data_IF_993391413831
#
_entry.id   IF_993391413831
#
_cell.length_a   1.000
_cell.length_b   1.000
_cell.length_c   1.000
_cell.angle_alpha   90.00
_cell.angle_beta   90.00
_cell.angle_gamma   90.00
#
_symmetry.space_group_name_H-M   'P 1'
#
loop_
_entity.id
_entity.type
_entity.pdbx_description
1 polymer ?
#
# COMPACT_ATOMS: atom_id res chain seq x y z
N UNK A 1 1.45 79.73 -5.11
CA UNK A 1 0.23 78.37 -6.27
C UNK A 1 0.80 77.22 -6.37
N UNK A 2 0.44 76.55 -4.87
CA UNK A 2 1.12 75.31 -4.44
C UNK A 2 0.64 74.05 -4.84
N UNK A 3 1.00 73.13 -5.30
CA UNK A 3 0.54 72.23 -5.80
C UNK A 3 1.25 70.72 -5.45
N UNK A 4 0.65 70.28 -4.05
CA UNK A 4 0.88 69.00 -3.21
C UNK A 4 0.87 67.82 -4.60
N UNK A 5 2.22 67.44 -5.03
CA UNK A 5 2.05 66.11 -5.55
C UNK A 5 1.78 65.21 -4.52
N UNK A 6 0.76 64.64 -4.27
CA UNK A 6 0.65 63.25 -3.41
C UNK A 6 0.81 61.91 -4.30
N UNK A 7 2.15 61.64 -4.12
CA UNK A 7 3.10 60.16 -4.70
C UNK A 7 1.84 59.23 -3.92
N UNK A 8 0.51 58.42 -4.17
CA UNK A 8 0.19 57.58 -3.83
C UNK A 8 1.59 56.24 -4.16
N UNK A 9 2.52 55.87 -3.26
CA UNK A 9 2.56 54.93 -3.17
C UNK A 9 1.69 53.32 -2.81
N UNK A 10 1.07 52.47 -3.65
CA UNK A 10 0.76 51.54 -3.27
C UNK A 10 1.95 50.90 -3.12
N UNK A 11 1.44 50.49 -1.73
CA UNK A 11 2.30 49.11 -1.28
C UNK A 11 1.70 47.91 -2.07
N UNK A 12 2.24 47.51 -2.79
CA UNK A 12 2.46 46.08 -2.88
C UNK A 12 2.74 45.12 -2.32
N UNK A 13 2.01 44.52 -0.78
CA UNK A 13 2.72 43.92 -0.32
C UNK A 13 2.34 42.48 -1.13
N UNK A 14 3.70 41.44 -1.28
CA UNK A 14 3.84 40.50 -2.05
C UNK A 14 2.65 39.43 -1.77
N UNK A 15 1.80 38.97 -2.58
CA UNK A 15 0.76 38.34 -2.34
C UNK A 15 1.71 37.04 -1.60
N UNK A 16 1.22 36.51 -0.31
CA UNK A 16 1.52 35.01 -0.03
C UNK A 16 0.79 34.22 -0.97
N UNK A 17 2.04 32.99 -1.60
CA UNK A 17 1.61 31.87 -2.18
C UNK A 17 0.30 31.74 -1.71
N UNK A 18 -0.70 31.37 -2.38
CA UNK A 18 -2.31 31.46 -2.37
C UNK A 18 -2.05 29.74 -1.89
N UNK A 19 -2.16 29.19 -0.59
CA UNK A 19 -1.97 28.06 -0.17
C UNK A 19 -3.19 26.99 -0.64
N UNK A 20 -3.39 26.21 -1.40
CA UNK A 20 -4.75 25.65 -1.49
C UNK A 20 -5.52 25.45 -0.33
N UNK A 21 -5.18 25.40 0.93
CA UNK A 21 -6.03 25.41 2.43
C UNK A 21 -6.49 26.26 2.43
N UNK A 22 -7.02 27.28 1.58
CA UNK A 22 -7.87 28.85 1.84
C UNK A 22 -8.90 28.92 1.00
N UNK A 23 -9.02 27.68 -0.44
CA UNK A 23 -10.52 27.69 -1.20
C UNK A 23 -11.13 26.70 -0.19
N UNK A 24 -12.77 27.55 0.10
CA UNK A 24 -13.85 26.56 -0.09
C UNK A 24 -14.02 25.72 -1.50
N UNK A 25 -14.02 24.63 -1.08
CA UNK A 25 -14.92 23.70 -2.42
C UNK A 25 -15.86 23.94 -2.59
N UNK A 26 -17.03 23.90 -1.78
CA UNK A 26 -18.42 24.20 -2.24
C UNK A 26 -18.92 25.77 -2.43
N UNK A 27 -17.75 26.77 -2.40
CA UNK A 27 -17.98 27.86 -3.21
C UNK A 27 -18.49 27.49 -4.51
N UNK A 28 -18.90 28.38 -5.48
CA UNK A 28 -18.61 28.43 -6.83
C UNK A 28 -17.32 29.32 -7.76
N UNK A 29 -17.31 27.99 -8.53
CA UNK A 29 -16.00 28.82 -9.50
C UNK A 29 -15.92 30.58 -9.56
N UNK A 30 -15.28 31.52 -9.33
CA UNK A 30 -14.85 32.79 -9.66
C UNK A 30 -14.15 33.25 -10.64
N UNK A 31 -14.72 34.02 -11.57
CA UNK A 31 -13.35 34.48 -13.05
C UNK A 31 -12.43 34.93 -11.95
N UNK A 32 -12.00 35.16 -10.93
CA UNK A 32 -10.60 35.83 -11.18
C UNK A 32 -9.65 34.73 -9.76
N UNK A 33 -10.28 33.33 -9.83
CA UNK A 33 -10.05 31.85 -9.54
C UNK A 33 -8.58 31.59 -10.20
N UNK A 34 -7.92 30.63 -9.59
CA UNK A 34 -6.52 30.83 -10.20
C UNK A 34 -6.53 29.36 -11.02
N UNK A 35 -6.61 29.31 -12.53
CA UNK A 35 -6.52 28.47 -13.61
C UNK A 35 -5.28 27.61 -13.30
N UNK A 36 -5.34 26.57 -12.80
CA UNK A 36 -4.13 25.84 -13.23
C UNK A 36 -4.82 24.47 -14.19
N UNK A 37 -3.83 24.53 -15.05
CA UNK A 37 -3.83 23.99 -16.47
C UNK A 37 -2.77 22.41 -16.36
N UNK A 38 -3.77 21.45 -16.65
CA UNK A 38 -2.60 20.07 -16.33
C UNK A 38 -3.38 19.14 -17.62
N UNK A 39 -2.83 18.00 -17.58
CA UNK A 39 -3.32 16.57 -18.29
C UNK A 39 -4.25 15.65 -17.91
N UNK A 40 -5.10 14.86 -18.71
CA UNK A 40 -5.85 13.83 -17.91
C UNK A 40 -4.71 13.14 -17.40
N UNK A 41 -3.89 12.71 -17.71
CA UNK A 41 -2.98 11.40 -16.94
C UNK A 41 -2.58 11.88 -15.83
N UNK A 42 -2.18 13.27 -15.77
CA UNK A 42 -1.71 14.13 -14.08
C UNK A 42 -2.96 14.21 -13.35
N UNK A 43 -4.23 14.50 -13.70
CA UNK A 43 -5.14 13.92 -13.28
C UNK A 43 -5.71 12.62 -12.36
N UNK A 44 -5.50 12.04 -13.69
CA UNK A 44 -5.68 10.42 -12.76
C UNK A 44 -4.46 10.05 -11.52
N UNK A 45 -2.98 10.74 -11.67
CA UNK A 45 -2.23 10.46 -11.03
C UNK A 45 -2.37 11.19 -9.25
N UNK A 46 -3.43 12.41 -9.41
CA UNK A 46 -3.54 12.70 -8.04
C UNK A 46 -5.20 11.82 -7.62
N UNK A 47 -5.86 11.38 -8.58
CA UNK A 47 -6.91 10.59 -8.07
C UNK A 47 -6.69 9.37 -7.43
N UNK A 48 -5.49 8.66 -8.23
CA UNK A 48 -4.78 7.53 -7.46
C UNK A 48 -4.19 7.79 -6.20
N UNK A 49 -3.75 8.85 -5.98
CA UNK A 49 -2.90 9.29 -4.17
C UNK A 49 -3.94 9.70 -3.51
N UNK A 50 -5.12 10.42 -3.83
CA UNK A 50 -5.97 10.95 -2.58
C UNK A 50 -6.85 9.33 -2.61
N UNK A 51 -7.32 8.41 -3.50
CA UNK A 51 -7.60 6.84 -3.15
C UNK A 51 -6.82 6.34 -2.06
N UNK A 52 -5.77 6.35 -2.20
CA UNK A 52 -4.55 5.96 -1.27
C UNK A 52 -4.58 6.20 -0.32
N UNK A 53 -4.31 7.42 -0.12
CA UNK A 53 -4.39 8.51 1.41
C UNK A 53 -5.57 8.17 2.34
N UNK A 54 -6.98 7.71 1.06
CA UNK A 54 -7.95 7.77 2.19
C UNK A 54 -8.22 6.04 2.53
N UNK A 55 -7.57 5.46 1.49
CA UNK A 55 -7.85 4.05 2.25
C UNK A 55 -7.03 3.28 2.66
N UNK A 56 -5.34 4.26 2.96
CA UNK A 56 -4.55 4.04 4.29
C UNK A 56 -5.32 4.72 5.34
N UNK A 57 -5.77 6.04 5.65
CA UNK A 57 -6.52 6.76 6.44
C UNK A 57 -7.33 5.93 7.40
N UNK A 58 -8.30 4.88 6.49
CA UNK A 58 -8.97 4.47 6.79
C UNK A 58 -8.61 2.92 7.84
N UNK A 59 -7.86 2.53 6.99
CA UNK A 59 -7.09 1.34 7.23
C UNK A 59 -6.51 0.86 8.70
N UNK A 60 -5.52 2.55 8.85
CA UNK A 60 -5.09 2.47 10.14
C UNK A 60 -5.70 3.23 11.31
N UNK A 61 -6.88 3.50 10.95
CA UNK A 61 -7.56 4.59 11.56
C UNK A 61 -6.61 5.63 12.27
N UNK A 62 -6.87 6.51 10.94
CA UNK A 62 -5.49 7.66 11.47
C UNK A 62 -6.57 8.63 11.72
N UNK A 63 -6.50 9.07 12.98
CA UNK A 63 -7.18 10.15 13.34
C UNK A 63 -7.17 11.91 12.39
N UNK A 64 -6.49 11.50 11.51
CA UNK A 64 -6.15 13.10 11.01
C UNK A 64 -7.52 13.29 9.80
N UNK A 65 -7.67 13.76 9.43
CA UNK A 65 -8.01 13.99 7.94
C UNK A 65 -7.26 13.75 6.36
N UNK A 66 -8.01 12.82 5.95
CA UNK A 66 -6.95 12.43 4.41
C UNK A 66 -6.87 13.54 3.98
N UNK A 67 -8.06 14.53 3.86
CA UNK A 67 -7.62 15.84 2.63
C UNK A 67 -6.84 16.97 3.57
N UNK A 68 -7.37 16.76 4.84
CA UNK A 68 -6.16 17.60 5.48
C UNK A 68 -4.78 17.34 5.11
N UNK A 69 -4.20 15.92 4.66
CA UNK A 69 -3.11 15.64 4.29
C UNK A 69 -2.80 15.63 3.11
N UNK A 70 -3.66 15.62 1.88
CA UNK A 70 -3.55 15.92 0.65
C UNK A 70 -3.26 17.44 0.84
N UNK A 71 -3.65 18.46 1.51
CA UNK A 71 -3.65 19.67 1.01
C UNK A 71 -2.40 20.49 1.67
N UNK A 72 -2.02 19.67 3.03
CA UNK A 72 -0.79 20.29 3.98
C UNK A 72 0.43 20.21 3.10
N UNK A 73 1.42 21.00 2.90
CA UNK A 73 2.47 21.02 2.62
C UNK A 73 3.08 20.15 3.42
N UNK A 74 4.53 19.34 2.42
CA UNK A 74 5.10 18.18 3.35
C UNK A 74 6.36 18.06 2.79
N UNK A 75 7.49 17.60 3.46
CA UNK A 75 9.17 17.09 3.26
C UNK A 75 9.12 16.55 2.37
N UNK A 76 8.49 15.38 2.67
CA UNK A 76 8.51 14.51 0.96
C UNK A 76 7.98 15.14 -0.45
N UNK A 77 7.36 15.94 -0.49
CA UNK A 77 7.49 16.91 -1.36
C UNK A 77 8.05 18.67 -1.76
N UNK A 78 9.27 18.28 -1.01
CA UNK A 78 9.59 19.68 -0.77
C UNK A 78 9.14 20.80 -0.50
N UNK A 79 8.31 20.60 0.77
CA UNK A 79 6.99 22.16 1.14
C UNK A 79 6.35 21.71 -0.02
N UNK A 80 5.75 20.92 -0.69
CA UNK A 80 4.64 21.19 -2.19
C UNK A 80 3.27 20.31 -1.04
N UNK A 81 2.14 21.03 -1.60
CA UNK A 81 1.21 19.88 -0.59
C UNK A 81 0.96 18.96 -2.28
N UNK A 82 0.49 17.60 -1.87
CA UNK A 82 0.04 16.53 -2.44
C UNK A 82 -0.47 16.55 -3.63
N UNK A 83 -1.82 17.78 -3.61
CA UNK A 83 -2.47 18.35 -4.75
C UNK A 83 -1.26 18.45 -5.86
N UNK A 84 -0.67 19.19 -5.29
CA UNK A 84 0.20 20.23 -6.36
C UNK A 84 1.44 18.90 -6.84
N UNK A 85 2.38 18.14 -6.16
CA UNK A 85 3.04 17.67 -6.45
C UNK A 85 2.53 16.27 -7.02
N UNK A 86 1.81 15.60 -7.04
CA UNK A 86 1.56 14.11 -7.35
C UNK A 86 0.88 14.46 -8.72
N UNK A 87 0.82 15.41 -9.51
CA UNK A 87 0.95 15.56 -11.28
C UNK A 87 1.85 14.84 -11.90
N UNK A 88 2.98 15.28 -11.23
CA UNK A 88 4.05 14.82 -11.38
C UNK A 88 4.03 13.36 -11.27
N UNK A 89 4.53 12.09 -12.28
CA UNK A 89 5.21 10.79 -12.29
C UNK A 89 5.76 10.32 -10.65
N UNK A 90 6.91 11.17 -10.52
CA UNK A 90 7.84 10.92 -9.67
C UNK A 90 7.31 10.74 -7.84
N UNK A 91 6.90 12.08 -7.68
CA UNK A 91 6.09 12.42 -6.73
C UNK A 91 4.70 11.66 -6.68
N UNK A 92 3.70 11.20 -7.57
CA UNK A 92 2.72 10.71 -7.48
C UNK A 92 3.15 8.90 -6.89
N UNK A 93 4.32 8.40 -7.58
CA UNK A 93 4.70 7.40 -7.11
C UNK A 93 5.79 7.52 -5.63
N UNK A 94 6.42 8.17 -5.42
CA UNK A 94 6.56 8.43 -3.48
C UNK A 94 5.56 8.17 -2.71
N UNK A 95 4.20 8.87 -3.08
CA UNK A 95 3.17 9.12 -2.42
C UNK A 95 2.76 7.64 -2.44
N UNK A 96 1.99 7.01 -3.84
CA UNK A 96 1.99 5.49 -3.75
C UNK A 96 2.74 4.29 -2.84
N UNK A 97 3.98 4.45 -2.81
CA UNK A 97 5.04 3.73 -1.91
C UNK A 97 4.24 4.15 -0.42
N UNK A 98 4.45 5.50 -0.10
CA UNK A 98 4.54 5.74 1.04
C UNK A 98 2.82 5.26 1.97
N UNK A 99 2.23 5.16 1.13
CA UNK A 99 0.52 5.02 1.77
C UNK A 99 0.80 3.52 1.07
N UNK A 100 1.24 2.52 0.20
CA UNK A 100 0.76 1.17 -0.03
C UNK A 100 1.74 0.49 1.09
N UNK A 101 3.04 0.95 1.60
CA UNK A 101 4.20 0.99 2.51
C UNK A 101 3.88 0.70 4.07
N UNK A 102 2.96 1.92 4.09
CA UNK A 102 2.63 2.43 5.20
C UNK A 102 3.83 3.28 5.84
N UNK A 103 4.87 3.72 5.34
CA UNK A 103 6.03 4.65 5.76
C UNK A 103 5.65 5.60 5.91
N UNK A 104 5.53 5.88 7.59
CA UNK A 104 5.30 7.24 8.16
C UNK A 104 3.96 8.00 7.28
N UNK A 105 3.96 9.51 7.11
CA UNK A 105 3.00 10.26 7.09
C UNK A 105 3.60 11.58 5.96
N UNK A 106 5.16 11.43 6.88
CA UNK A 106 5.70 12.56 5.88
C UNK A 106 7.39 12.05 5.78
N UNK A 107 7.38 11.48 5.31
CA UNK A 107 8.95 10.68 5.05
C UNK A 107 9.86 11.04 4.94
N UNK A 108 11.02 10.50 4.85
CA UNK A 108 11.94 11.27 3.53
C UNK A 108 12.26 11.20 2.15
N UNK A 109 11.96 11.74 1.22
CA UNK A 109 12.50 11.68 0.27
C UNK A 109 13.24 10.59 -0.59
N UNK A 110 14.24 10.53 0.38
CA UNK A 110 15.81 9.70 -0.13
C UNK A 110 15.24 8.32 0.30
N UNK A 111 14.56 7.73 1.09
CA UNK A 111 14.10 6.74 2.06
C UNK A 111 13.37 5.83 0.50
N UNK A 112 12.38 6.56 -0.05
CA UNK A 112 11.13 6.41 -0.99
C UNK A 112 12.28 6.20 -2.20
N UNK A 113 12.93 7.23 -2.72
CA UNK A 113 13.72 7.19 -3.45
C UNK A 113 14.88 5.63 -3.92
N UNK A 114 14.95 4.77 -2.76
CA UNK A 114 16.08 3.95 -2.55
C UNK A 114 15.04 2.83 -3.05
N UNK A 115 13.75 2.81 -2.42
CA UNK A 115 12.92 1.79 -2.70
C UNK A 115 12.58 1.56 -4.18
N UNK A 116 12.62 2.54 -5.09
CA UNK A 116 12.60 3.23 -6.68
C UNK A 116 13.38 2.43 -7.50
N UNK A 117 14.64 3.08 -6.69
CA UNK A 117 15.90 2.11 -7.82
C UNK A 117 16.39 0.92 -7.56
N UNK A 118 15.57 0.06 -6.80
CA UNK A 118 15.77 -1.60 -6.30
C UNK A 118 15.16 -2.26 -7.85
N UNK A 119 13.81 -1.68 -8.21
CA UNK A 119 13.03 -1.96 -9.00
C UNK A 119 13.72 -2.09 -10.47
N UNK A 120 14.44 -1.04 -10.76
CA UNK A 120 14.88 -0.73 -12.44
C UNK A 120 16.02 -1.23 -13.13
N UNK A 121 16.73 -2.23 -11.77
CA UNK A 121 18.09 -2.95 -11.70
C UNK A 121 17.56 -4.29 -12.52
N UNK A 122 16.12 -4.33 -12.33
CA UNK A 122 15.89 -5.99 -12.86
C UNK A 122 15.07 -5.98 -14.02
N UNK A 123 15.48 -5.74 -15.23
CA UNK A 123 15.34 -6.40 -16.24
C UNK A 123 15.75 -5.35 -17.73
N UNK A 124 16.95 -5.63 -18.06
CA UNK A 124 17.14 -5.12 -19.81
C UNK A 124 17.56 -6.28 -20.44
N UNK A 125 18.07 -7.23 -19.90
CA UNK A 125 19.05 -8.91 -20.63
C UNK A 125 18.41 -10.02 -20.39
N UNK A 126 17.19 -10.36 -19.87
CA UNK A 126 16.86 -12.36 -20.00
C UNK A 126 15.45 -12.20 -20.67
N UNK A 127 15.10 -12.10 -22.10
CA UNK A 127 14.58 -12.69 -22.52
C UNK A 127 15.36 -13.26 -23.69
N UNK A 128 16.28 -14.45 -24.02
CA UNK A 128 16.11 -15.59 -24.91
C UNK A 128 15.85 -16.77 -24.32
N UNK A 129 14.94 -16.74 -25.19
CA UNK A 129 14.59 -18.31 -24.89
C UNK A 129 15.71 -19.57 -26.28
N UNK A 130 15.50 -20.60 -25.48
CA UNK A 130 16.52 -21.72 -26.15
C UNK A 130 17.72 -21.79 -25.16
N UNK A 131 18.06 -23.38 -24.59
CA UNK A 131 17.98 -24.51 -25.78
C UNK A 131 18.06 -26.00 -24.61
N UNK A 132 17.92 -26.63 -24.72
CA UNK A 132 17.62 -28.16 -24.58
C UNK A 132 19.35 -28.66 -24.22
N UNK A 133 19.88 -29.12 -23.53
CA UNK A 133 20.33 -30.52 -23.42
C UNK A 133 21.03 -30.94 -22.05
N UNK A 134 20.60 -32.67 -22.18
CA UNK A 134 20.93 -33.60 -21.59
C UNK A 134 22.48 -32.89 -21.10
N UNK A 135 22.74 -34.12 -19.71
CA UNK A 135 24.27 -34.56 -19.46
C UNK A 135 24.31 -34.98 -17.70
N UNK A 136 24.11 -36.12 -17.87
CA UNK A 136 24.44 -36.69 -16.26
C UNK A 136 25.51 -35.93 -15.49
N UNK A 137 25.17 -36.48 -14.25
CA UNK A 137 26.53 -36.78 -13.18
C UNK A 137 28.19 -36.50 -12.99
N UNK A 138 27.49 -36.12 -11.19
CA UNK A 138 28.90 -36.67 -11.00
C UNK A 138 28.58 -36.15 -9.02
N UNK A 139 28.91 -36.96 -8.69
CA UNK A 139 28.72 -36.90 -7.11
C UNK A 139 30.02 -35.87 -6.88
N UNK A 140 29.95 -35.05 -6.22
CA UNK A 140 31.21 -34.73 -5.53
C UNK A 140 30.20 -33.70 -3.71
N UNK A 141 30.91 -34.20 -2.80
CA UNK A 141 30.79 -33.59 -1.59
C UNK A 141 29.81 -33.49 -1.02
N UNK A 142 29.52 -34.35 0.28
CA UNK A 142 28.78 -34.84 1.00
C UNK A 142 29.65 -33.89 2.09
N UNK A 143 29.87 -32.51 1.78
CA UNK A 143 30.67 -31.62 2.80
C UNK A 143 30.28 -30.28 3.25
N UNK A 144 28.96 -30.52 3.02
CA UNK A 144 28.11 -29.03 3.39
C UNK A 144 26.99 -29.18 3.93
N UNK A 145 26.85 -30.89 4.85
CA UNK A 145 25.94 -30.71 6.10
C UNK A 145 26.51 -29.94 7.44
N UNK A 146 27.41 -28.91 7.41
CA UNK A 146 27.24 -27.99 8.83
C UNK A 146 27.66 -26.87 8.79
N UNK A 147 26.34 -26.18 7.94
CA UNK A 147 25.69 -24.75 8.17
C UNK A 147 24.35 -24.44 8.02
N UNK A 148 23.39 -24.84 9.03
CA UNK A 148 22.42 -24.75 9.23
C UNK A 148 21.90 -23.11 9.14
N UNK A 149 21.72 -22.85 7.96
CA UNK A 149 21.08 -21.61 7.85
C UNK A 149 19.76 -22.07 7.70
N UNK A 150 18.81 -21.43 8.62
CA UNK A 150 17.13 -22.17 8.82
C UNK A 150 16.79 -22.26 7.28
N UNK A 151 16.72 -22.85 6.16
CA UNK A 151 15.87 -23.30 5.06
C UNK A 151 14.51 -22.56 5.29
N UNK A 152 14.39 -21.53 4.92
CA UNK A 152 12.72 -20.91 5.20
C UNK A 152 12.05 -22.12 4.95
N UNK A 153 11.30 -22.63 5.56
CA UNK A 153 10.27 -23.75 5.20
C UNK A 153 9.29 -23.14 4.98
N UNK A 154 8.87 -22.78 3.89
CA UNK A 154 7.81 -22.63 3.49
C UNK A 154 6.16 -23.02 4.03
N UNK A 155 5.36 -22.30 5.06
CA UNK A 155 4.18 -22.96 5.31
C UNK A 155 2.57 -21.70 5.03
N UNK A 156 1.99 -22.70 4.73
CA UNK A 156 0.68 -21.91 5.16
C UNK A 156 -0.03 -21.25 6.23
N UNK A 157 -0.13 -20.18 6.31
CA UNK A 157 -0.67 -19.54 7.83
C UNK A 157 -2.43 -19.06 7.33
N UNK A 158 -2.70 -19.11 8.25
CA UNK A 158 -4.28 -18.95 7.95
C UNK A 158 -4.92 -17.80 9.35
N UNK A 159 -5.58 -17.10 9.15
CA UNK A 159 -6.25 -16.21 9.99
C UNK A 159 -7.60 -16.00 9.89
N UNK A 160 -8.17 -16.09 11.45
CA UNK A 160 -9.67 -15.97 11.12
C UNK A 160 -9.56 -14.20 11.96
N UNK A 161 -10.99 -13.46 11.80
CA UNK A 161 -10.94 -12.37 12.29
C UNK A 161 -12.41 -12.00 12.69
N UNK A 162 -12.70 -11.66 13.37
CA UNK A 162 -14.51 -10.98 13.88
C UNK A 162 -13.95 -9.54 14.56
N UNK A 163 -14.85 -8.63 13.59
CA UNK A 163 -14.59 -6.86 14.21
C UNK A 163 -15.73 -6.37 14.08
N UNK A 164 -16.58 -5.70 15.56
CA UNK A 164 -17.45 -4.83 15.81
C UNK A 164 -16.72 -3.65 14.81
N UNK A 165 -17.44 -3.04 13.45
CA UNK A 165 -17.21 -1.78 13.41
C UNK A 165 -18.43 -1.35 13.38
N UNK A 166 -18.38 0.79 13.22
CA UNK A 166 -19.85 1.59 13.91
C UNK A 166 -21.20 0.75 12.73
N UNK A 167 -20.89 0.41 11.64
CA UNK A 167 -21.96 0.28 10.95
C UNK A 167 -22.55 -1.45 10.87
N UNK A 168 -21.99 -2.46 11.65
CA UNK A 168 -22.20 -3.72 11.30
C UNK A 168 -21.01 -4.49 12.12
N UNK A 169 -20.87 -5.94 11.46
CA UNK A 169 -19.87 -6.84 11.66
C UNK A 169 -19.11 -7.18 10.55
N UNK A 170 -18.10 -7.59 10.79
CA UNK A 170 -17.26 -8.02 9.67
C UNK A 170 -16.52 -9.53 10.35
N UNK A 171 -16.58 -10.71 9.55
CA UNK A 171 -16.43 -11.39 9.58
C UNK A 171 -15.10 -11.85 8.07
N UNK A 172 -13.97 -12.24 8.72
CA UNK A 172 -13.46 -12.53 7.69
C UNK A 172 -12.30 -13.80 7.50
N UNK A 173 -11.84 -14.20 6.79
CA UNK A 173 -10.69 -15.49 6.80
C UNK A 173 -9.47 -15.09 5.53
N UNK A 174 -8.01 -15.33 6.28
CA UNK A 174 -7.43 -14.82 5.17
C UNK A 174 -6.14 -16.71 4.88
N UNK A 175 -5.55 -16.37 3.88
CA UNK A 175 -4.45 -17.72 3.89
C UNK A 175 -3.40 -16.69 3.08
N UNK A 176 -2.19 -17.46 3.33
CA UNK A 176 -1.23 -16.43 2.68
C UNK A 176 0.15 -17.75 3.20
N UNK A 177 1.21 -17.87 2.18
CA UNK A 177 2.74 -18.49 2.09
C UNK A 177 3.36 -17.32 2.42
N UNK A 178 4.10 -18.26 3.66
CA UNK A 178 5.27 -17.36 4.17
C UNK A 178 6.42 -18.72 5.02
N UNK A 179 7.39 -17.98 4.79
CA UNK A 179 8.53 -18.55 5.59
C UNK A 179 8.23 -18.91 6.79
N UNK A 180 8.01 -17.67 8.01
CA UNK A 180 7.98 -18.07 9.20
C UNK A 180 6.43 -17.24 9.79
N UNK A 181 6.40 -17.32 11.08
CA UNK A 181 4.78 -16.62 11.58
C UNK A 181 5.06 -15.35 11.50
N UNK A 182 6.65 -14.38 11.67
CA UNK A 182 6.60 -12.60 11.66
C UNK A 182 6.37 -12.51 10.28
N UNK A 183 6.80 -12.80 9.34
CA UNK A 183 6.13 -12.34 8.02
C UNK A 183 4.75 -12.62 7.92
N UNK A 184 4.53 -13.97 7.81
CA UNK A 184 2.83 -14.32 8.13
C UNK A 184 2.06 -12.98 8.75
N UNK A 185 2.40 -13.07 9.89
CA UNK A 185 1.50 -12.36 10.41
C UNK A 185 1.52 -10.86 10.16
N UNK A 186 2.76 -10.00 9.55
CA UNK A 186 3.30 -8.80 9.20
C UNK A 186 2.44 -9.20 7.75
N UNK A 187 2.35 -9.85 6.86
CA UNK A 187 1.40 -9.85 5.30
C UNK A 187 -0.26 -10.20 5.88
N UNK A 188 -0.60 -10.67 6.93
CA UNK A 188 -1.91 -10.49 7.35
C UNK A 188 -2.55 -9.02 8.40
N UNK A 189 -1.83 -8.69 8.80
CA UNK A 189 -1.79 -7.21 9.52
C UNK A 189 -2.19 -6.05 8.72
N UNK A 190 -1.30 -6.33 7.54
CA UNK A 190 -1.58 -5.24 6.79
C UNK A 190 -2.49 -4.89 5.80
N UNK A 191 -3.19 -6.24 5.53
CA UNK A 191 -4.18 -6.29 5.24
C UNK A 191 -5.81 -5.68 5.40
N UNK A 192 -5.50 -6.07 6.91
CA UNK A 192 -7.11 -5.21 7.93
C UNK A 192 -6.67 -4.14 8.25
N UNK A 193 -5.13 -3.50 8.70
CA UNK A 193 -5.05 -2.51 9.05
C UNK A 193 -4.50 -2.19 10.79
N UNK A 194 -4.09 -1.40 10.91
CA UNK A 194 -3.46 -0.95 12.53
C UNK A 194 -4.77 -1.51 13.45
N UNK A 195 -5.68 -0.81 13.51
CA UNK A 195 -6.98 -1.07 14.49
C UNK A 195 -7.54 -2.74 14.57
N UNK A 196 -7.18 -3.29 13.92
CA UNK A 196 -7.65 -5.06 13.40
C UNK A 196 -6.42 -5.88 13.71
N UNK A 197 -5.48 -5.61 13.92
CA UNK A 197 -4.08 -6.67 13.67
C UNK A 197 -3.88 -6.99 15.22
N UNK A 198 -4.63 -6.10 16.10
CA UNK A 198 -4.13 -6.73 17.42
C UNK A 198 -5.08 -8.15 17.64
N UNK A 199 -6.32 -8.01 17.21
CA UNK A 199 -7.47 -9.37 17.50
C UNK A 199 -7.10 -10.80 16.27
N UNK A 200 -6.08 -10.58 15.08
CA UNK A 200 -6.08 -11.25 14.97
C UNK A 200 -5.26 -12.56 14.87
N UNK A 201 -5.89 -13.81 15.43
CA UNK A 201 -5.48 -14.74 15.56
C UNK A 201 -4.58 -15.78 14.24
N UNK A 202 -3.43 -15.83 14.44
CA UNK A 202 -3.06 -16.48 13.16
C UNK A 202 -2.35 -17.80 13.76
N UNK A 203 -2.74 -18.98 12.90
CA UNK A 203 -2.78 -19.87 13.29
C UNK A 203 -1.67 -21.03 11.68
N UNK A 204 -0.88 -21.50 12.27
CA UNK A 204 0.18 -22.46 10.90
C UNK A 204 -0.99 -23.91 10.18
N UNK A 205 -1.03 -23.79 8.86
CA UNK A 205 -1.59 -24.66 8.15
C UNK A 205 -3.00 -24.35 8.53
N UNK A 206 -3.86 -25.19 7.58
CA UNK A 206 -5.66 -25.03 7.81
C UNK A 206 -6.32 -25.97 8.14
N UNK A 207 -7.43 -25.82 9.08
CA UNK A 207 -8.43 -26.25 9.60
C UNK A 207 -9.56 -26.54 8.68
N UNK A 208 -10.33 -27.10 7.83
CA UNK A 208 -11.13 -27.02 7.33
C UNK A 208 -12.63 -27.75 8.24
N UNK A 209 -12.47 -27.82 9.17
CA UNK A 209 -13.35 -27.79 10.04
C UNK A 209 -13.77 -27.15 10.92
N UNK A 210 -13.24 -26.55 11.13
CA UNK A 210 -13.35 -24.82 11.93
C UNK A 210 -14.62 -24.56 11.45
N UNK A 211 -15.68 -23.85 12.55
CA UNK A 211 -16.80 -23.05 12.14
C UNK A 211 -16.43 -22.41 11.27
N UNK A 212 -15.51 -21.68 11.03
CA UNK A 212 -15.04 -20.01 10.40
C UNK A 212 -14.70 -20.78 8.59
N UNK A 213 -14.20 -21.73 9.10
CA UNK A 213 -13.82 -22.11 7.43
C UNK A 213 -15.26 -23.07 7.22
N UNK A 214 -16.46 -23.61 7.36
CA UNK A 214 -17.18 -23.72 6.96
C UNK A 214 -18.42 -22.87 7.08
N UNK A 215 -18.17 -21.94 7.69
CA UNK A 215 -19.38 -20.67 6.95
C UNK A 215 -18.71 -19.70 6.21
N UNK A 216 -17.33 -19.64 5.79
CA UNK A 216 -16.80 -18.49 4.82
C UNK A 216 -16.45 -19.05 3.46
N UNK A 217 -16.20 -20.30 3.62
CA UNK A 217 -15.30 -21.00 2.71
C UNK A 217 -16.32 -21.62 2.12
N UNK A 218 -16.30 -22.09 0.44
CA UNK A 218 -16.69 -22.97 -0.71
C UNK A 218 -15.88 -24.28 -0.41
N UNK A 219 -16.55 -25.56 -0.37
CA UNK A 219 -15.79 -26.92 -0.76
C UNK A 219 -14.22 -26.54 -1.80
N UNK A 220 -14.58 -26.05 -2.13
CA UNK A 220 -13.69 -25.69 -3.30
C UNK A 220 -12.09 -24.98 -3.14
N UNK A 221 -12.83 -24.52 -2.36
CA UNK A 221 -11.55 -23.44 -1.52
C UNK A 221 -10.68 -24.11 -0.37
N UNK A 222 -11.48 -24.61 0.51
CA UNK A 222 -11.16 -25.42 1.61
C UNK A 222 -9.78 -26.67 1.07
N UNK A 223 -10.52 -27.44 -0.45
CA UNK A 223 -9.90 -28.47 -1.26
C UNK A 223 -8.74 -28.08 -1.37
N UNK A 224 -8.53 -26.55 -1.93
CA UNK A 224 -7.44 -25.83 -2.63
C UNK A 224 -6.65 -25.62 -1.66
N UNK A 225 -6.89 -25.21 -0.39
CA UNK A 225 -6.02 -24.24 0.83
C UNK A 225 -5.97 -25.96 1.74
N UNK A 226 -5.88 -26.91 1.30
CA UNK A 226 -5.35 -28.44 2.30
C UNK A 226 -4.39 -29.08 1.32
N UNK A 227 -4.61 -28.56 -0.50
CA UNK A 227 -3.42 -29.10 -1.19
C UNK A 227 -2.23 -27.96 -0.59
N UNK A 228 -2.61 -26.37 -0.67
CA UNK A 228 -1.47 -25.74 -0.30
C UNK A 228 -0.60 -26.33 1.21
N UNK A 229 -1.05 -26.35 1.93
CA UNK A 229 -1.03 -26.58 3.52
C UNK A 229 -0.04 -28.04 2.89
N UNK A 230 -0.58 -29.07 2.32
CA UNK A 230 0.44 -30.35 1.92
C UNK A 230 1.08 -30.42 1.34
N UNK A 231 1.40 -29.29 0.46
CA UNK A 231 2.70 -28.81 -0.50
C UNK A 231 2.82 -27.27 -0.94
N UNK A 232 3.65 -26.73 -0.09
CA UNK A 232 3.55 -24.92 0.16
C UNK A 232 4.54 -24.79 -0.91
N UNK A 233 5.15 -25.62 -1.53
CA UNK A 233 5.98 -25.59 -2.60
C UNK A 233 5.65 -25.37 -4.20
N UNK A 234 4.15 -26.36 -4.10
CA UNK A 234 3.69 -26.52 -4.98
C UNK A 234 2.80 -25.06 -6.07
N UNK A 235 2.68 -25.15 -7.30
CA UNK A 235 2.98 -24.41 -8.41
C UNK A 235 1.48 -23.14 -7.44
N UNK A 236 0.19 -24.15 -7.16
CA UNK A 236 -1.21 -23.76 -6.89
C UNK A 236 -0.42 -22.75 -5.20
N UNK A 237 0.44 -23.00 -4.74
CA UNK A 237 1.26 -21.95 -3.57
C UNK A 237 1.73 -20.75 -3.83
N UNK A 238 2.39 -20.42 -5.08
CA UNK A 238 3.05 -19.57 -5.69
C UNK A 238 2.20 -18.67 -5.34
N UNK A 239 2.98 -17.23 -4.73
CA UNK A 239 2.05 -16.37 -4.74
C UNK A 239 0.85 -15.81 -3.85
N UNK A 240 0.19 -17.19 -3.52
CA UNK A 240 -1.08 -17.33 -3.40
C UNK A 240 -1.27 -16.28 -1.91
N UNK A 241 -2.39 -15.68 -2.26
CA UNK A 241 -2.58 -14.41 -0.67
C UNK A 241 -4.18 -14.42 -0.97
N UNK A 242 -4.88 -14.93 -0.58
CA UNK A 242 -6.42 -15.09 -0.02
C UNK A 242 -7.14 -14.32 1.07
N UNK A 243 -8.21 -13.72 0.75
CA UNK A 243 -9.11 -13.11 2.00
C UNK A 243 -10.69 -13.34 1.58
N UNK A 244 -11.26 -13.62 2.41
CA UNK A 244 -12.44 -13.95 2.07
C UNK A 244 -13.13 -12.86 3.22
N UNK A 245 -14.37 -12.55 3.05
CA UNK A 245 -14.83 -11.40 4.15
C UNK A 245 -16.82 -11.42 4.21
N UNK A 246 -17.11 -10.75 5.00
CA UNK A 246 -18.50 -11.41 4.96
C UNK A 246 -18.94 -9.80 6.16
N UNK A 247 -19.74 -9.18 5.71
CA UNK A 247 -20.19 -7.70 6.30
C UNK A 247 -21.27 -8.17 6.62
N UNK A 248 -21.89 -7.87 7.64
CA UNK A 248 -23.54 -7.77 8.46
C UNK A 248 -23.77 -6.63 8.83
N UNK A 249 -24.62 -6.23 8.24
CA UNK A 249 -25.47 -4.64 9.08
C UNK A 249 -26.15 -5.01 10.52
N UNK A 250 -26.00 -3.93 10.90
CA UNK A 250 -26.72 -4.01 12.28
C UNK A 250 -27.99 -4.22 11.71
#
# INVERSE_FOLDING_TARGET
MQIDLITRQTLVTPEAPTTLAAVDPLDRDAASDEIVVTTTRSLIRLVLVAAETASRFEREAIGHDPVAWMLAPRDLFAGRSAVEACLSREECLRAVLLHGLSIGLDADPMTLDALMAEDDDVDADRFDEADVADGSGTDLDAADRANGAEQETLRLWTSFLIAERGTGTIQAFDAVVAGDRLEAETKLRARHGAAVGDAIEVSEGFDPSSPMAEALLSPAVADMLEQVAADPYSPLAKGLSVSFEQRFAA
#
